data_IF_014435332844
#
_entry.id   IF_014435332844
#
_cell.length_a   1.000
_cell.length_b   1.000
_cell.length_c   1.000
_cell.angle_alpha   90.00
_cell.angle_beta   90.00
_cell.angle_gamma   90.00
#
_symmetry.space_group_name_H-M   'P 1'
#
loop_
_entity.id
_entity.type
_entity.pdbx_description
1 polymer ?
#
# COMPACT_ATOMS: atom_id res chain seq x y z
N UNK A 1 24.02 -0.65 8.49
CA UNK A 1 22.74 0.32 9.20
C UNK A 1 21.60 0.09 7.83
N UNK A 2 21.89 1.25 6.94
CA UNK A 2 21.16 1.18 5.59
C UNK A 2 19.99 0.00 5.74
N UNK A 3 20.58 -1.42 5.32
CA UNK A 3 20.09 -2.67 4.70
C UNK A 3 19.22 -2.92 6.44
N UNK A 4 19.75 -3.05 7.67
CA UNK A 4 19.00 -3.50 8.84
C UNK A 4 17.79 -2.43 8.58
N UNK A 5 17.48 -1.43 8.12
CA UNK A 5 16.26 -0.27 8.49
C UNK A 5 15.68 -0.71 7.37
N UNK A 6 16.31 -1.18 6.16
CA UNK A 6 15.29 -1.81 4.65
C UNK A 6 14.64 -3.14 5.28
N UNK A 7 15.00 -3.88 6.24
CA UNK A 7 14.73 -4.93 6.51
C UNK A 7 13.26 -4.69 7.40
N UNK A 8 13.42 -3.64 8.41
CA UNK A 8 12.09 -3.25 9.24
C UNK A 8 11.33 -2.67 8.45
N UNK A 9 11.53 -1.88 7.28
CA UNK A 9 10.44 -1.59 6.40
C UNK A 9 9.87 -2.60 5.97
N UNK A 10 10.74 -3.65 5.29
CA UNK A 10 10.00 -4.29 4.86
C UNK A 10 9.24 -5.47 5.41
N UNK A 11 9.58 -5.93 6.71
CA UNK A 11 8.41 -6.54 7.61
C UNK A 11 7.55 -5.55 7.90
N UNK A 12 7.05 -4.20 8.19
CA UNK A 12 5.83 -3.96 8.06
C UNK A 12 5.37 -4.34 6.91
N UNK A 13 5.73 -3.88 5.58
CA UNK A 13 5.26 -4.32 4.17
C UNK A 13 4.63 -5.76 4.36
N UNK A 14 5.30 -6.75 4.76
CA UNK A 14 4.69 -8.26 5.42
C UNK A 14 3.79 -8.24 6.11
N UNK A 15 3.97 -7.90 7.01
CA UNK A 15 2.90 -7.50 8.16
C UNK A 15 1.41 -6.87 7.29
N UNK A 16 1.40 -5.97 6.90
CA UNK A 16 0.21 -5.50 6.12
C UNK A 16 -0.31 -6.73 4.91
N UNK A 17 0.46 -6.98 4.18
CA UNK A 17 0.21 -7.90 3.37
C UNK A 17 -0.46 -9.28 4.02
N UNK A 18 0.27 -9.50 5.34
CA UNK A 18 -0.31 -10.52 5.80
C UNK A 18 -1.77 -10.12 6.21
N UNK A 19 -2.29 -8.81 6.86
CA UNK A 19 -2.97 -8.52 7.24
C UNK A 19 -4.42 -7.99 6.35
N UNK A 20 -4.00 -8.21 5.25
CA UNK A 20 -4.66 -7.88 3.53
C UNK A 20 -5.31 -9.62 3.90
N UNK A 21 -3.93 -10.08 3.72
CA UNK A 21 -4.62 -11.62 3.27
C UNK A 21 -5.07 -12.69 3.63
N UNK A 22 -5.35 -12.24 5.49
CA UNK A 22 -6.27 -12.79 6.43
C UNK A 22 -7.09 -12.20 6.48
N UNK A 23 -7.43 -11.03 6.24
CA UNK A 23 -8.84 -10.16 6.21
C UNK A 23 -8.75 -9.87 7.60
N UNK A 24 -7.66 -9.41 8.43
CA UNK A 24 -7.27 -9.22 9.85
C UNK A 24 -6.69 -7.69 10.02
N UNK A 25 -7.27 -6.47 9.76
CA UNK A 25 -7.10 -5.21 9.71
C UNK A 25 -6.14 -5.03 11.22
N UNK A 26 -6.67 -5.96 12.61
CA UNK A 26 -5.25 -5.61 13.72
C UNK A 26 -4.36 -5.61 13.47
N UNK A 27 -3.42 -6.36 12.41
CA UNK A 27 -2.36 -6.41 11.96
C UNK A 27 -1.33 -5.68 11.41
N UNK A 28 -2.11 -4.17 11.24
CA UNK A 28 -1.83 -3.40 10.58
C UNK A 28 -2.36 -2.00 11.28
N UNK A 29 -3.21 -2.15 11.50
CA UNK A 29 -3.61 -0.31 11.87
C UNK A 29 -2.91 0.38 13.15
N UNK A 30 -1.32 -0.59 13.50
CA UNK A 30 -0.82 0.57 14.34
C UNK A 30 0.55 0.65 14.19
N UNK A 31 0.98 0.34 12.31
CA UNK A 31 1.69 1.19 11.47
C UNK A 31 1.36 2.21 10.97
N UNK A 32 -0.30 2.78 10.67
CA UNK A 32 -0.36 3.42 10.21
C UNK A 32 -0.42 4.80 11.22
N UNK A 33 -0.19 5.95 10.66
CA UNK A 33 0.59 7.19 10.95
C UNK A 33 -1.17 8.23 11.74
N UNK A 34 -1.12 8.39 12.80
CA UNK A 34 -1.95 9.59 13.16
C UNK A 34 -2.74 10.38 11.96
N UNK A 35 -1.38 11.11 11.04
CA UNK A 35 -1.62 12.03 10.17
C UNK A 35 -1.84 11.48 8.70
N UNK A 36 -1.40 10.10 8.83
CA UNK A 36 -1.88 8.95 7.38
C UNK A 36 -2.56 10.27 6.72
N UNK A 37 -2.43 10.44 5.58
CA UNK A 37 -3.07 10.93 3.82
C UNK A 37 -2.42 9.88 2.94
N UNK A 38 -3.87 9.44 2.45
CA UNK A 38 -3.90 9.08 1.36
C UNK A 38 -4.70 9.20 0.05
N UNK A 39 -4.15 9.82 -1.04
CA UNK A 39 -5.14 10.58 -2.31
C UNK A 39 -4.68 9.30 -2.99
N UNK A 40 -6.02 9.65 -3.80
CA UNK A 40 -6.73 8.42 -4.97
C UNK A 40 -6.39 8.70 -6.52
N UNK A 41 -6.19 8.37 -7.32
CA UNK A 41 -6.18 8.72 -8.57
C UNK A 41 -7.90 8.38 -8.81
N UNK A 42 -8.51 9.14 -9.73
CA UNK A 42 -10.03 8.49 -10.48
C UNK A 42 -9.83 6.85 -11.25
N UNK A 43 -8.75 6.76 -11.88
CA UNK A 43 -8.28 5.32 -12.33
C UNK A 43 -7.04 5.44 -12.37
N UNK A 44 -6.11 4.01 -12.26
CA UNK A 44 -4.70 4.09 -12.11
C UNK A 44 -4.31 4.61 -13.85
N UNK A 45 -4.90 5.14 -14.71
CA UNK A 45 -4.17 5.63 -15.51
C UNK A 45 -4.30 7.07 -15.52
N UNK A 46 -4.58 7.77 -14.83
CA UNK A 46 -4.69 9.33 -14.30
C UNK A 46 -3.32 9.79 -13.17
N UNK A 47 -2.65 9.56 -14.17
CA UNK A 47 -1.28 10.27 -13.70
C UNK A 47 -0.62 11.46 -12.72
N UNK A 48 -1.68 12.50 -13.68
CA UNK A 48 -1.75 14.05 -13.20
C UNK A 48 -1.99 14.02 -11.57
N UNK A 49 -1.55 14.46 -11.02
CA UNK A 49 -1.95 14.66 -9.59
C UNK A 49 -3.20 15.76 -9.14
N UNK A 50 -3.62 16.65 -9.95
CA UNK A 50 -4.26 17.54 -10.17
C UNK A 50 -5.63 17.32 -10.37
N UNK A 51 -5.46 15.50 -10.85
CA UNK A 51 -7.51 15.06 -10.99
C UNK A 51 -7.49 13.85 -9.66
N UNK A 52 -6.15 13.54 -8.72
CA UNK A 52 -6.35 13.17 -7.68
C UNK A 52 -7.72 13.90 -6.54
N UNK A 53 -7.65 13.08 -5.32
CA UNK A 53 -8.84 13.24 -4.31
C UNK A 53 -8.45 12.60 -3.41
N UNK A 54 -8.83 13.26 -2.28
CA UNK A 54 -8.27 12.52 -0.93
C UNK A 54 -9.69 12.21 -0.49
N UNK A 55 -9.92 10.77 -0.67
CA UNK A 55 -10.79 10.18 -0.42
C UNK A 55 -10.59 9.34 1.30
N UNK A 56 -9.67 9.37 1.53
CA UNK A 56 -9.14 8.70 2.61
C UNK A 56 -8.18 9.10 3.42
N UNK A 57 -7.94 9.96 4.77
CA UNK A 57 -7.11 11.23 5.12
C UNK A 57 -6.82 10.66 6.78
N UNK A 58 -6.85 11.73 7.38
CA UNK A 58 -6.56 11.64 9.03
C UNK A 58 -7.85 10.98 9.85
N UNK A 59 -7.41 9.76 9.28
CA UNK A 59 -9.00 8.49 10.33
C UNK A 59 -7.99 8.32 11.73
N UNK A 60 -9.09 8.48 12.71
CA UNK A 60 -8.72 7.67 14.05
C UNK A 60 -8.44 6.46 13.61
N UNK A 61 -7.70 5.38 14.76
CA UNK A 61 -7.71 4.19 14.60
C UNK A 61 -8.74 3.04 14.45
N UNK A 62 -9.90 3.39 15.19
CA UNK A 62 -10.94 2.85 15.30
C UNK A 62 -11.54 3.00 13.71
N UNK A 63 -11.60 4.37 13.08
CA UNK A 63 -12.28 4.80 11.79
C UNK A 63 -11.80 4.15 10.82
N UNK A 64 -9.93 3.67 11.25
CA UNK A 64 -9.94 2.85 9.98
C UNK A 64 -9.77 1.12 9.84
N UNK A 65 -10.03 0.63 11.49
CA UNK A 65 -10.60 0.09 12.03
C UNK A 65 -12.10 -0.83 10.64
N UNK A 66 -13.17 0.28 11.53
CA UNK A 66 -13.94 -0.34 10.73
C UNK A 66 -14.29 -0.18 9.14
N UNK A 67 -13.48 1.08 8.48
CA UNK A 67 -12.97 1.04 7.22
C UNK A 67 -12.63 -0.63 6.53
N UNK A 68 -11.82 -0.48 6.89
CA UNK A 68 -11.12 -2.24 6.29
C UNK A 68 -12.03 -3.09 6.65
N UNK A 69 -12.74 -3.49 7.91
CA UNK A 69 -13.72 -4.28 8.24
C UNK A 69 -14.52 -4.46 7.67
N UNK A 70 -15.30 -3.05 7.36
CA UNK A 70 -16.44 -2.93 6.04
C UNK A 70 -15.87 -3.77 4.51
N UNK A 71 -14.55 -3.18 4.35
CA UNK A 71 -14.29 -4.21 3.22
C UNK A 71 -13.83 -5.37 3.52
N UNK A 72 -13.47 -6.07 4.02
CA UNK A 72 -13.31 -7.40 4.54
C UNK A 72 -15.04 -8.16 4.58
N UNK A 73 -15.50 -7.54 5.24
CA UNK A 73 -16.81 -8.09 5.56
C UNK A 73 -17.88 -8.10 3.91
N UNK A 74 -17.38 -7.46 2.92
CA UNK A 74 -18.31 -7.39 1.63
C UNK A 74 -17.68 -7.73 0.38
N UNK A 75 -16.22 -8.02 0.64
CA UNK A 75 -15.96 -8.42 -0.34
C UNK A 75 -15.23 -9.94 -0.57
N UNK A 76 -14.85 -10.75 -1.11
CA UNK A 76 -13.43 -12.08 -1.49
C UNK A 76 -12.65 -11.21 -1.60
N UNK A 77 -11.26 -11.97 -0.77
CA UNK A 77 -10.07 -11.58 -1.92
C UNK A 77 -9.61 -13.03 -2.80
N UNK A 78 -9.69 -12.32 -4.07
CA UNK A 78 -9.44 -13.67 -5.09
C UNK A 78 -7.87 -14.26 -5.28
N UNK A 79 -6.83 -12.82 -5.61
CA UNK A 79 -5.61 -12.84 -5.02
C UNK A 79 -5.04 -11.35 -4.94
N UNK A 80 -4.02 -11.50 -3.83
CA UNK A 80 -2.86 -10.56 -3.29
C UNK A 80 -2.04 -10.49 -4.31
N UNK A 81 -1.10 -10.53 -4.79
CA UNK A 81 -0.24 -10.23 -5.34
C UNK A 81 0.99 -8.94 -5.15
N UNK A 82 1.80 -9.02 -3.90
CA UNK A 82 2.37 -7.42 -4.02
C UNK A 82 3.81 -7.97 -3.51
N UNK A 83 4.71 -6.81 -4.64
CA UNK A 83 6.13 -7.00 -5.08
C UNK A 83 6.67 -5.46 -4.59
N UNK A 84 7.73 -5.82 -3.39
CA UNK A 84 8.20 -4.65 -3.04
C UNK A 84 9.48 -4.43 -4.42
N UNK A 85 9.15 -3.22 -5.12
CA UNK A 85 10.47 -2.51 -5.98
C UNK A 85 11.53 -1.69 -5.27
N UNK A 86 11.32 -1.05 -4.31
CA UNK A 86 12.25 -0.30 -4.12
C UNK A 86 11.93 -0.04 -2.47
N UNK A 87 13.10 0.16 -2.03
CA UNK A 87 13.22 0.71 -0.07
C UNK A 87 14.60 2.18 -0.09
N UNK A 88 14.04 2.96 0.29
CA UNK A 88 15.27 3.43 0.19
C UNK A 88 15.39 5.06 1.62
N UNK A 89 16.03 4.67 2.61
CA UNK A 89 15.87 5.22 3.63
C UNK A 89 16.67 6.80 3.86
N UNK A 90 16.01 8.06 3.85
CA UNK A 90 16.50 8.96 4.43
C UNK A 90 17.93 8.58 4.94
N UNK A 91 19.50 9.99 4.97
CA UNK A 91 20.66 10.06 5.25
C UNK A 91 20.29 10.21 6.63
N UNK A 92 19.19 10.99 7.54
CA UNK A 92 18.96 10.70 8.79
C UNK A 92 18.19 9.55 9.53
N UNK A 93 18.30 8.46 8.85
CA UNK A 93 17.29 7.79 9.06
C UNK A 93 15.83 7.77 9.81
N UNK A 94 15.40 8.82 9.43
CA UNK A 94 14.14 9.21 10.12
C UNK A 94 12.85 8.82 9.42
N UNK A 95 13.30 8.85 7.99
CA UNK A 95 12.06 8.59 6.79
C UNK A 95 12.75 7.36 5.90
N UNK A 96 11.60 6.78 5.30
CA UNK A 96 11.63 6.00 4.07
C UNK A 96 10.80 6.00 3.13
N UNK A 97 11.19 5.77 2.00
CA UNK A 97 10.09 5.50 0.61
C UNK A 97 10.31 3.88 0.63
N UNK A 98 9.24 3.28 0.49
CA UNK A 98 9.29 2.47 -0.40
C UNK A 98 8.16 1.93 -1.58
N UNK A 99 8.22 1.68 -2.74
CA UNK A 99 7.43 1.45 -3.68
C UNK A 99 7.29 0.43 -3.88
N UNK A 100 5.87 -0.56 -4.48
CA UNK A 100 6.06 -1.20 -4.78
C UNK A 100 4.79 -0.95 -5.88
N UNK A 101 4.57 -2.65 -6.34
CA UNK A 101 3.27 -3.30 -7.41
C UNK A 101 2.68 -4.01 -7.08
N UNK A 102 1.46 -3.66 -7.32
CA UNK A 102 0.66 -4.58 -6.59
C UNK A 102 -0.60 -5.28 -7.66
N UNK A 103 -0.99 -6.32 -7.42
CA UNK A 103 -2.51 -6.87 -8.24
C UNK A 103 -2.86 -8.01 -7.52
N UNK A 104 -3.98 -6.89 -7.08
CA UNK A 104 -5.08 -7.24 -6.02
C UNK A 104 -6.23 -7.60 -6.11
N UNK A 105 -6.89 -8.73 -6.17
CA UNK A 105 -8.34 -8.71 -7.16
C UNK A 105 -9.56 -9.32 -5.51
N UNK A 106 -10.48 -7.99 -5.82
CA UNK A 106 -11.60 -8.00 -5.08
C UNK A 106 -12.62 -8.89 -5.74
N UNK A 107 -13.29 -9.32 -5.19
CA UNK A 107 -15.02 -9.55 -5.42
C UNK A 107 -15.84 -9.14 -4.16
N UNK A 108 -17.14 -8.24 -4.95
CA UNK A 108 -17.85 -8.10 -3.73
C UNK A 108 -18.82 -9.36 -3.78
N UNK A 109 -19.70 -9.96 -2.73
CA UNK A 109 -19.99 -10.91 -2.35
C UNK A 109 -21.46 -11.17 -2.28
N UNK A 110 -22.06 -10.08 -2.84
CA UNK A 110 -23.27 -9.97 -3.71
C UNK A 110 -23.70 -9.73 -4.93
N UNK A 111 -23.06 -8.99 -5.40
CA UNK A 111 -23.12 -8.34 -6.58
C UNK A 111 -22.31 -9.17 -7.28
N UNK A 112 -21.40 -9.91 -6.49
CA UNK A 112 -20.20 -10.44 -7.62
C UNK A 112 -18.96 -9.81 -8.67
N UNK A 113 -19.12 -8.73 -8.08
CA UNK A 113 -18.56 -7.56 -9.40
C UNK A 113 -17.04 -7.47 -8.70
N UNK A 114 -15.81 -7.34 -9.62
CA UNK A 114 -14.65 -7.76 -9.27
C UNK A 114 -14.46 -6.52 -9.24
N UNK A 115 -13.79 -5.88 -8.53
CA UNK A 115 -12.52 -4.74 -8.70
C UNK A 115 -11.16 -5.00 -7.84
N UNK A 116 -10.66 -4.39 -9.42
CA UNK A 116 -9.37 -5.17 -9.69
C UNK A 116 -8.37 -3.75 -9.21
N UNK A 117 -7.19 -3.82 -8.63
CA UNK A 117 -6.47 -2.65 -7.67
C UNK A 117 -4.91 -3.13 -8.49
N UNK A 118 -4.45 -2.77 -10.05
CA UNK A 118 -3.68 -3.06 -10.37
C UNK A 118 -2.44 -1.52 -10.68
N UNK A 119 -1.07 -2.14 -10.74
CA UNK A 119 -0.61 -0.69 -10.63
C UNK A 119 0.87 -0.80 -9.34
N UNK A 120 1.21 0.32 -9.31
CA UNK A 120 2.26 0.67 -8.76
C UNK A 120 2.36 1.64 -7.61
N UNK A 121 2.58 1.63 -6.11
CA UNK A 121 2.09 2.37 -5.02
C UNK A 121 3.55 2.53 -4.91
N UNK A 122 3.30 4.01 -4.03
CA UNK A 122 4.34 4.66 -3.68
C UNK A 122 4.36 4.92 -2.21
N UNK A 123 4.44 4.54 -1.29
CA UNK A 123 4.45 4.57 0.41
C UNK A 123 5.54 5.40 0.52
N UNK A 124 5.27 6.16 1.70
CA UNK A 124 6.44 7.11 2.92
C UNK A 124 6.03 6.71 4.16
N UNK A 125 7.42 5.86 4.79
CA UNK A 125 7.38 5.95 6.29
C UNK A 125 7.92 7.13 6.92
N UNK A 126 7.39 7.77 8.10
CA UNK A 126 7.98 7.59 9.22
C UNK A 126 8.84 7.10 10.30
N UNK A 127 9.86 7.82 10.81
CA UNK A 127 10.51 6.81 12.43
C UNK A 127 9.49 8.01 13.47
N UNK A 128 8.84 6.87 14.31
CA UNK A 128 8.01 7.91 15.61
C UNK A 128 9.46 7.76 16.56
N UNK A 129 9.01 8.91 17.96
CA UNK A 129 9.54 9.41 18.76
C UNK A 129 9.79 7.55 19.34
N UNK A 130 9.16 6.71 20.00
CA UNK A 130 9.79 5.23 20.27
C UNK A 130 10.58 4.68 19.62
N UNK A 131 10.62 4.96 18.46
CA UNK A 131 12.22 4.66 17.51
C UNK A 131 11.25 3.56 16.23
N UNK A 132 10.44 3.28 16.33
CA UNK A 132 9.08 2.45 15.21
C UNK A 132 9.02 3.39 14.11
N UNK A 133 8.54 2.65 13.38
CA UNK A 133 7.89 3.20 11.73
C UNK A 133 6.57 2.68 11.50
N UNK A 134 6.04 4.58 11.08
CA UNK A 134 4.62 3.84 10.69
C UNK A 134 4.48 4.77 9.59
N UNK A 135 3.50 4.41 8.33
CA UNK A 135 3.42 4.83 6.98
C UNK A 135 2.75 6.33 7.23
N UNK A 136 2.85 7.41 6.49
CA UNK A 136 2.07 8.53 6.97
C UNK A 136 1.80 9.39 5.83
N UNK A 137 1.91 8.15 4.45
CA UNK A 137 1.77 9.18 3.03
C UNK A 137 1.09 7.60 2.23
N UNK A 138 0.41 7.50 1.17
CA UNK A 138 0.29 6.64 0.50
C UNK A 138 -0.30 6.76 -0.85
N UNK A 139 0.33 6.16 -2.28
CA UNK A 139 -0.35 6.67 -3.35
C UNK A 139 -1.59 5.86 -3.03
N UNK A 140 -2.95 5.87 -4.41
CA UNK A 140 -3.27 4.77 -5.31
C UNK A 140 -2.29 4.50 -5.79
N UNK A 141 -3.03 2.60 -6.77
CA UNK A 141 -2.30 2.12 -7.62
C UNK A 141 -2.33 3.18 -8.95
N UNK A 142 -0.80 3.43 -9.89
CA UNK A 142 -0.85 4.13 -10.85
C UNK A 142 0.01 2.82 -11.89
N UNK A 143 -0.80 2.96 -13.04
CA UNK A 143 -0.68 2.09 -13.79
C UNK A 143 0.81 2.41 -14.86
N UNK A 144 1.86 2.37 -14.58
CA UNK A 144 2.76 2.20 -15.85
C UNK A 144 3.46 1.29 -16.40
N UNK A 145 3.41 1.72 -17.83
CA UNK A 145 3.62 1.00 -18.91
C UNK A 145 5.26 0.27 -18.46
N UNK A 146 5.66 0.33 -17.85
CA UNK A 146 7.38 -0.25 -17.04
C UNK A 146 6.99 -1.49 -16.69
N UNK A 147 5.89 -1.32 -15.84
CA UNK A 147 5.20 -2.26 -14.67
C UNK A 147 4.58 -3.57 -15.53
N UNK A 148 4.22 -3.20 -17.14
CA UNK A 148 4.01 -4.36 -17.72
C UNK A 148 4.92 -5.06 -18.73
N UNK A 149 5.70 -4.29 -18.76
CA UNK A 149 7.10 -5.02 -19.60
C UNK A 149 8.16 -5.74 -19.17
N UNK A 150 8.38 -5.25 -17.79
CA UNK A 150 9.10 -6.15 -16.38
C UNK A 150 9.38 -7.24 -16.76
N UNK A 151 8.51 -8.25 -17.02
CA UNK A 151 8.36 -9.53 -17.65
C UNK A 151 8.94 -9.97 -19.02
N UNK A 152 8.85 -9.30 -19.87
CA UNK A 152 9.25 -9.01 -21.35
C UNK A 152 10.54 -9.26 -21.37
N UNK A 153 11.12 -8.08 -20.54
CA UNK A 153 12.63 -7.60 -20.88
C UNK A 153 13.57 -8.83 -20.40
N UNK A 154 13.21 -9.84 -19.34
CA UNK A 154 13.69 -10.51 -18.74
C UNK A 154 13.77 -11.57 -19.56
N UNK A 155 13.15 -11.82 -20.44
CA UNK A 155 13.28 -13.11 -21.56
C UNK A 155 14.08 -12.49 -22.57
N UNK A 156 14.89 -11.56 -23.05
CA UNK A 156 15.09 -11.27 -23.76
C UNK A 156 16.87 -10.76 -24.09
N UNK A 157 17.47 -11.55 -22.82
CA UNK A 157 19.00 -11.80 -22.44
C UNK A 157 19.37 -12.48 -22.29
#
# INVERSE_FOLDING_TARGET
MSDALKEEIQALIDRETLGLNTKNPDLFLDIIHPDMVWPWPPTPRDHDPAAWKFVLGRFNRERWRQNFQAIFDHHDLIHNHRNTVKIEVSPEEDAALAVMDIDSLWRTKDTKQDIHWKGRVCKIYTRTSDGGWKFIFQTGPLDYALCRDQNADVQAL
#
